data_IF_286502288724
#
_entry.id   IF_286502288724
#
_cell.length_a   1.000
_cell.length_b   1.000
_cell.length_c   1.000
_cell.angle_alpha   90.00
_cell.angle_beta   90.00
_cell.angle_gamma   90.00
#
_symmetry.space_group_name_H-M   'P 1'
#
loop_
_entity.id
_entity.type
_entity.pdbx_description
1 polymer ?
#
# COMPACT_ATOMS: atom_id res chain seq x y z
N UNK A 1 -15.88 0.09 24.61
CA UNK A 1 -14.62 0.44 24.29
C UNK A 1 -13.92 -0.56 22.93
N UNK A 2 -14.54 0.29 21.45
CA UNK A 2 -14.44 -0.69 20.61
C UNK A 2 -13.41 -1.22 20.06
N UNK A 3 -12.97 -2.00 19.57
CA UNK A 3 -11.69 -3.18 18.91
C UNK A 3 -11.89 -3.01 17.55
N UNK A 4 -11.51 -1.59 17.72
CA UNK A 4 -11.86 -1.76 16.10
C UNK A 4 -10.87 -0.67 15.25
N UNK A 5 -9.93 -0.10 16.23
CA UNK A 5 -8.41 0.52 15.11
C UNK A 5 -7.33 -0.46 15.10
N UNK A 6 -7.06 -1.16 15.30
CA UNK A 6 -6.16 -2.44 15.40
C UNK A 6 -6.27 -2.58 13.97
N UNK A 7 -6.96 -2.94 13.20
CA UNK A 7 -6.44 -2.97 11.94
C UNK A 7 -6.53 -1.98 10.67
N UNK A 8 -6.35 -0.54 11.05
CA UNK A 8 -6.29 0.33 10.05
C UNK A 8 -4.99 0.35 10.07
N UNK A 9 -3.69 -0.08 10.72
CA UNK A 9 -2.81 0.20 10.41
C UNK A 9 -2.41 -1.23 9.52
N UNK A 10 -2.26 -1.47 7.87
CA UNK A 10 -1.02 -2.18 7.33
C UNK A 10 0.00 -1.98 7.76
N UNK A 11 0.78 -3.07 8.12
CA UNK A 11 1.93 -3.62 7.87
C UNK A 11 2.94 -3.91 6.80
N UNK A 12 3.40 -2.55 6.45
CA UNK A 12 3.70 -2.43 5.27
C UNK A 12 5.47 -3.58 4.98
N UNK A 13 6.00 -4.13 4.36
CA UNK A 13 7.09 -4.94 4.30
C UNK A 13 8.06 -3.90 3.85
N UNK A 14 9.49 -4.31 4.38
CA UNK A 14 10.56 -3.54 4.04
C UNK A 14 10.30 -2.63 2.37
N UNK A 15 10.74 -3.99 1.59
CA UNK A 15 10.54 -3.72 0.31
C UNK A 15 9.89 -3.19 -0.58
N UNK A 16 8.45 -3.11 0.02
CA UNK A 16 7.12 -2.71 -0.27
C UNK A 16 7.26 -0.64 0.30
N UNK A 17 7.94 -0.41 1.60
CA UNK A 17 8.53 0.51 1.61
C UNK A 17 9.30 1.41 0.98
N UNK A 18 10.63 0.76 0.19
CA UNK A 18 11.40 1.02 -0.69
C UNK A 18 10.77 1.34 -2.09
N UNK A 19 9.73 0.21 -2.32
CA UNK A 19 8.81 0.70 -3.98
C UNK A 19 8.37 2.10 -3.76
N UNK A 20 7.62 2.00 -2.45
CA UNK A 20 6.77 3.24 -2.23
C UNK A 20 7.55 4.57 -2.59
N UNK A 21 8.96 4.51 -2.03
CA UNK A 21 10.04 5.70 -2.15
C UNK A 21 10.38 5.81 -3.86
N UNK A 22 10.02 5.08 -4.44
CA UNK A 22 10.61 5.27 -5.68
C UNK A 22 9.41 6.04 -6.66
N UNK A 23 8.39 5.78 -6.18
CA UNK A 23 7.21 6.22 -6.44
C UNK A 23 7.26 7.63 -6.62
N UNK A 24 7.31 8.65 -7.82
CA UNK A 24 7.39 9.89 -7.86
C UNK A 24 6.68 10.98 -6.41
N UNK A 25 6.96 11.81 -6.09
CA UNK A 25 6.32 12.24 -4.70
C UNK A 25 4.84 12.79 -4.93
N UNK A 26 4.67 13.54 -5.87
CA UNK A 26 3.33 14.26 -6.53
C UNK A 26 2.15 13.07 -6.78
N UNK A 27 2.46 11.69 -7.32
CA UNK A 27 1.79 10.81 -7.12
C UNK A 27 1.48 9.91 -5.96
N UNK A 28 2.86 9.94 -5.21
CA UNK A 28 2.81 9.07 -4.15
C UNK A 28 2.09 8.80 -3.18
N UNK A 29 0.94 9.68 -2.74
CA UNK A 29 0.33 9.48 -2.07
C UNK A 29 -1.22 9.03 -2.77
N UNK A 30 -1.56 9.09 -3.73
CA UNK A 30 -2.80 8.60 -4.53
C UNK A 30 -2.47 6.98 -4.75
N UNK A 31 -1.02 6.51 -4.90
CA UNK A 31 -0.48 5.50 -5.19
C UNK A 31 -0.06 4.93 -3.92
N UNK A 32 -0.21 4.90 -2.69
CA UNK A 32 -0.21 4.79 -0.89
C UNK A 32 -2.19 4.53 -0.98
N UNK A 33 -2.66 4.97 -1.28
CA UNK A 33 -4.08 4.93 -1.14
C UNK A 33 -4.42 3.46 -1.63
N UNK A 34 -4.44 3.38 -2.69
CA UNK A 34 -4.69 2.51 -3.78
C UNK A 34 -3.67 1.26 -3.70
N UNK A 35 -2.46 1.02 -2.87
CA UNK A 35 -1.89 0.22 -2.26
C UNK A 35 -2.52 -0.40 -0.82
N UNK A 36 -2.78 0.45 -0.08
CA UNK A 36 -3.35 -0.05 1.19
C UNK A 36 -4.86 -0.49 0.52
N UNK A 37 -5.20 -0.11 -0.52
CA UNK A 37 -7.37 -0.77 -0.81
C UNK A 37 -6.85 -2.38 -0.82
N UNK A 38 -5.80 -2.46 -2.00
CA UNK A 38 -5.18 -3.60 -2.58
C UNK A 38 -5.09 -4.57 -1.39
N UNK A 39 -4.76 -3.89 -0.02
CA UNK A 39 -4.16 -5.34 0.95
C UNK A 39 -5.33 -5.62 1.33
N UNK A 40 -6.67 -4.63 1.17
CA UNK A 40 -7.91 -4.33 2.52
C UNK A 40 -8.55 -5.49 1.32
N UNK A 41 -8.42 -5.40 -0.40
CA UNK A 41 -8.68 -6.10 -0.53
C UNK A 41 -8.62 -7.83 -1.31
N UNK A 42 -7.32 -7.81 -0.61
CA UNK A 42 -7.00 -8.86 -0.43
C UNK A 42 -7.06 -10.21 1.35
N UNK A 43 -8.08 -9.14 2.13
CA UNK A 43 -7.64 -9.27 3.08
C UNK A 43 -6.82 -9.42 3.82
N UNK A 44 -5.45 -8.98 3.34
CA UNK A 44 -4.17 -8.81 3.92
C UNK A 44 -4.24 -7.84 5.21
N UNK A 45 -3.61 -7.72 6.18
CA UNK A 45 -3.05 -6.85 6.69
C UNK A 45 -1.61 -6.32 6.63
N UNK A 46 -1.05 -6.93 5.57
CA UNK A 46 0.35 -6.76 4.96
C UNK A 46 0.32 -6.21 3.95
N UNK A 47 1.05 -5.08 3.45
CA UNK A 47 1.37 -4.53 2.17
C UNK A 47 2.56 -5.57 1.38
N UNK A 48 3.02 -5.59 1.01
CA UNK A 48 3.33 -6.92 -0.19
C UNK A 48 4.32 -5.39 -1.37
N UNK A 49 5.67 -5.97 -1.52
CA UNK A 49 5.78 -5.38 -2.72
C UNK A 49 5.21 -5.32 -4.06
N UNK A 50 4.56 -6.82 -3.99
CA UNK A 50 3.83 -6.92 -5.15
C UNK A 50 2.72 -6.59 -5.31
N UNK A 51 1.79 -5.60 -4.31
CA UNK A 51 1.16 -4.32 -4.13
C UNK A 51 1.26 -3.27 -5.28
N UNK A 52 2.73 -3.01 -4.35
CA UNK A 52 2.73 -1.61 -5.23
C UNK A 52 3.54 -1.60 -6.72
N UNK A 53 3.89 -2.74 -6.89
CA UNK A 53 4.07 -2.43 -8.44
C UNK A 53 2.43 -2.58 -9.28
N UNK A 54 1.53 -3.49 -8.66
CA UNK A 54 0.28 -3.04 -9.25
C UNK A 54 0.11 -2.05 -9.24
N UNK A 55 -0.20 -1.14 -8.10
CA UNK A 55 -0.55 0.26 -8.09
C UNK A 55 0.10 0.67 -9.12
N UNK A 56 1.79 0.54 -9.10
CA UNK A 56 2.60 1.65 -10.30
C UNK A 56 2.28 1.33 -11.67
N UNK A 57 1.74 0.08 -12.44
CA UNK A 57 1.19 -0.52 -13.21
C UNK A 57 -0.12 0.35 -13.37
N UNK A 58 -0.92 0.74 -12.64
CA UNK A 58 -2.63 1.55 -12.56
C UNK A 58 -2.06 3.00 -13.09
N UNK A 59 -1.08 3.39 -12.70
CA UNK A 59 -0.98 4.96 -13.01
C UNK A 59 0.05 5.05 -14.14
N UNK A 60 0.57 4.07 -14.78
CA UNK A 60 1.58 4.09 -16.27
C UNK A 60 2.81 4.46 -16.39
N UNK A 61 3.38 3.91 -15.16
CA UNK A 61 4.90 3.83 -14.89
C UNK A 61 5.59 2.74 -14.62
#
# INVERSE_FOLDING_TARGET
>A
MSNTDYFDQLEWLPEAKVKLKNIPYFVRTQARQRIEQLAREAEQGIVTAEMVEQARLEFGQ
#
